data_IF_945359810935
#
_entry.id   IF_945359810935
#
_cell.length_a   1.000
_cell.length_b   1.000
_cell.length_c   1.000
_cell.angle_alpha   90.00
_cell.angle_beta   90.00
_cell.angle_gamma   90.00
#
_symmetry.space_group_name_H-M   'P 1'
#
loop_
_entity.id
_entity.type
_entity.pdbx_description
1 polymer ?
#
# COMPACT_ATOMS: atom_id res chain seq x y z
N UNK A 1 -59.29 4.89 65.70
CA UNK A 1 -58.18 5.14 65.50
C UNK A 1 -57.79 3.75 65.38
N UNK A 2 -57.36 4.00 64.25
CA UNK A 2 -56.08 4.38 63.15
C UNK A 2 -54.70 3.38 63.88
N UNK A 3 -54.05 3.09 62.87
CA UNK A 3 -53.60 2.81 61.74
C UNK A 3 -52.93 1.93 60.82
N UNK A 4 -53.71 1.89 59.24
CA UNK A 4 -52.89 1.25 58.60
C UNK A 4 -51.54 1.15 58.50
N UNK A 5 -50.27 0.11 58.24
CA UNK A 5 -48.98 0.00 58.40
C UNK A 5 -48.98 -0.43 56.95
N UNK A 6 -48.92 0.75 55.75
CA UNK A 6 -48.46 1.00 55.02
C UNK A 6 -46.78 0.30 54.60
N UNK A 7 -47.03 -0.83 54.21
CA UNK A 7 -45.29 -1.28 53.76
C UNK A 7 -45.32 -0.74 52.26
N UNK A 8 -44.32 0.33 52.49
CA UNK A 8 -43.99 0.76 51.51
C UNK A 8 -42.96 -0.52 50.35
N UNK A 9 -43.57 -0.73 49.21
CA UNK A 9 -42.57 -1.69 47.92
C UNK A 9 -41.74 -0.97 47.42
N UNK A 10 -40.29 -0.69 48.01
CA UNK A 10 -39.36 -0.17 47.57
C UNK A 10 -38.82 -0.44 45.84
N UNK A 11 -39.36 0.28 45.15
CA UNK A 11 -39.41 -0.47 43.64
C UNK A 11 -37.51 -0.19 43.18
N UNK A 12 -36.75 -0.98 43.99
CA UNK A 12 -35.21 -0.80 42.94
C UNK A 12 -35.18 -0.73 41.87
N UNK A 13 -35.22 0.86 41.29
CA UNK A 13 -34.81 0.82 39.23
C UNK A 13 -33.30 0.49 39.66
N UNK A 14 -33.12 -0.42 38.81
CA UNK A 14 -31.68 -0.75 38.07
C UNK A 14 -30.86 0.27 37.53
N UNK A 15 -30.15 1.17 37.39
CA UNK A 15 -29.25 2.25 36.79
C UNK A 15 -28.64 1.21 35.77
N UNK A 16 -29.32 0.74 34.82
CA UNK A 16 -28.98 0.61 33.30
C UNK A 16 -27.15 1.38 33.18
N UNK A 17 -26.26 1.38 33.06
CA UNK A 17 -25.52 1.90 32.83
C UNK A 17 -25.30 1.80 30.87
N UNK A 18 -25.68 2.65 30.35
CA UNK A 18 -25.73 2.43 28.85
C UNK A 18 -24.44 2.78 28.34
N UNK A 19 -23.76 1.31 28.19
CA UNK A 19 -22.43 2.01 27.92
C UNK A 19 -22.27 2.54 26.26
N UNK A 20 -22.47 3.36 26.04
CA UNK A 20 -22.42 3.99 24.82
C UNK A 20 -21.08 3.62 24.18
N UNK A 21 -21.63 2.57 23.07
CA UNK A 21 -20.89 2.36 22.12
C UNK A 21 -20.40 3.08 21.20
N UNK A 22 -19.64 4.23 21.12
CA UNK A 22 -19.19 5.34 20.14
C UNK A 22 -18.30 4.37 19.25
N UNK A 23 -19.03 3.42 18.34
CA UNK A 23 -18.42 3.31 17.18
C UNK A 23 -17.39 4.35 16.33
N UNK A 24 -16.31 4.65 16.31
CA UNK A 24 -15.59 5.14 15.66
C UNK A 24 -15.47 4.27 14.57
N UNK A 25 -16.13 5.34 13.53
CA UNK A 25 -16.06 5.07 11.85
C UNK A 25 -14.41 5.26 11.80
N UNK A 26 -13.79 4.42 12.14
CA UNK A 26 -11.68 4.87 11.47
C UNK A 26 -12.35 4.75 10.13
N UNK A 27 -11.97 5.71 9.26
CA UNK A 27 -12.07 5.80 7.72
C UNK A 27 -11.63 4.24 7.07
N UNK A 28 -12.24 3.73 5.88
CA UNK A 28 -11.05 2.59 5.59
C UNK A 28 -9.98 3.12 4.89
N UNK A 29 -9.20 2.07 5.61
CA UNK A 29 -7.48 1.98 5.26
C UNK A 29 -7.26 2.37 3.79
N UNK A 30 -7.03 3.56 2.80
CA UNK A 30 -7.55 3.77 1.52
C UNK A 30 -5.69 3.76 1.18
N UNK A 31 -5.51 3.01 -0.05
CA UNK A 31 -4.06 3.08 -0.64
C UNK A 31 -4.22 4.13 -1.68
N UNK A 32 -3.31 4.85 -2.42
CA UNK A 32 -3.54 5.82 -3.78
C UNK A 32 -2.07 5.28 -4.12
N UNK A 33 -1.96 4.89 -5.52
CA UNK A 33 -0.74 4.61 -6.08
C UNK A 33 -0.41 6.48 -6.86
N UNK A 34 0.77 6.62 -6.76
CA UNK A 34 0.77 8.34 -7.03
C UNK A 34 1.61 8.01 -8.30
N UNK A 35 2.54 7.28 -8.97
CA UNK A 35 3.49 7.01 -10.11
C UNK A 35 4.52 5.79 -9.94
N UNK A 36 4.96 5.26 -11.25
CA UNK A 36 6.27 4.58 -11.03
C UNK A 36 7.47 5.55 -11.25
N UNK A 37 8.32 5.04 -10.40
CA UNK A 37 9.24 6.50 -10.53
C UNK A 37 9.82 6.12 -12.21
N UNK A 38 9.71 6.54 -13.18
CA UNK A 38 10.21 6.15 -14.43
C UNK A 38 11.63 7.07 -15.25
N UNK A 39 12.00 7.84 -13.90
CA UNK A 39 13.48 8.68 -14.37
C UNK A 39 14.44 7.68 -13.35
N UNK A 40 15.19 6.89 -13.93
CA UNK A 40 16.30 5.86 -13.63
C UNK A 40 16.92 5.28 -14.58
N UNK A 41 18.14 4.93 -14.39
CA UNK A 41 19.00 4.06 -15.07
C UNK A 41 18.45 2.79 -15.54
N UNK A 42 18.31 2.34 -16.34
CA UNK A 42 17.93 0.52 -16.69
C UNK A 42 18.63 -0.23 -15.79
N UNK A 43 19.48 -0.05 -15.12
CA UNK A 43 19.96 -1.06 -13.59
C UNK A 43 19.84 -0.62 -12.24
N UNK A 44 18.97 0.28 -12.35
CA UNK A 44 18.30 0.53 -11.13
C UNK A 44 17.19 -0.51 -10.59
N UNK A 45 16.78 -0.76 -9.81
CA UNK A 45 15.69 -1.61 -8.93
C UNK A 45 14.56 -0.81 -9.27
N UNK A 46 13.41 -1.76 -9.47
CA UNK A 46 11.88 -0.82 -9.42
C UNK A 46 11.45 -0.58 -8.20
N UNK A 47 11.05 0.60 -8.19
CA UNK A 47 10.34 1.59 -7.17
C UNK A 47 8.91 1.77 -7.17
N UNK A 48 8.17 1.78 -5.86
CA UNK A 48 6.31 1.77 -6.42
C UNK A 48 6.58 2.88 -5.06
N UNK A 49 5.64 4.68 -5.68
CA UNK A 49 5.15 4.98 -4.85
C UNK A 49 3.91 5.12 -4.36
N UNK A 50 3.14 4.95 -2.98
CA UNK A 50 1.98 4.66 -1.94
C UNK A 50 1.91 5.82 -1.49
N UNK A 51 0.74 6.54 -1.40
CA UNK A 51 -0.29 6.94 0.08
C UNK A 51 -0.82 6.23 0.29
N UNK A 52 -0.77 6.85 1.82
CA UNK A 52 -2.26 5.73 2.70
C UNK A 52 -2.74 6.82 3.30
N UNK A 53 -4.39 6.47 4.01
CA UNK A 53 -5.11 7.21 4.20
C UNK A 53 -6.34 7.04 5.17
N UNK A 54 -6.11 7.12 6.79
CA UNK A 54 -7.41 6.35 7.78
C UNK A 54 -6.47 4.97 8.08
N UNK A 55 -5.57 4.56 8.12
CA UNK A 55 -4.84 3.68 8.61
C UNK A 55 -3.89 3.96 9.97
N UNK A 56 -4.11 2.42 10.58
CA UNK A 56 -3.55 2.32 12.24
C UNK A 56 -2.12 2.49 11.31
N UNK A 57 -1.27 2.76 12.84
CA UNK A 57 -0.18 2.33 12.86
C UNK A 57 0.50 0.76 12.75
N UNK A 58 1.04 0.71 10.97
CA UNK A 58 1.51 -0.37 10.78
C UNK A 58 2.54 -0.50 9.71
N UNK A 59 2.98 -1.58 8.97
CA UNK A 59 3.39 -1.92 7.82
C UNK A 59 2.87 -2.44 6.67
N UNK A 60 2.83 -2.10 5.08
CA UNK A 60 2.35 -3.10 4.32
C UNK A 60 3.79 -3.47 3.53
N UNK A 61 3.26 -5.25 3.79
CA UNK A 61 4.38 -6.05 2.73
C UNK A 61 4.00 -5.32 1.51
N UNK A 62 4.91 -5.62 0.47
CA UNK A 62 4.55 -4.98 -1.00
C UNK A 62 5.39 -6.29 -1.66
N UNK A 63 4.23 -6.66 -3.18
CA UNK A 63 4.91 -7.61 -4.17
C UNK A 63 4.66 -7.38 -4.73
N UNK A 64 5.41 -7.32 -6.48
CA UNK A 64 5.68 -7.46 -7.97
C UNK A 64 5.40 -8.48 -8.19
N UNK A 65 4.32 -8.66 -9.24
CA UNK A 65 4.13 -10.01 -9.82
C UNK A 65 4.02 -9.74 -11.05
N UNK A 66 4.48 -10.52 -12.32
CA UNK A 66 4.39 -10.06 -13.23
C UNK A 66 3.44 -11.04 -13.73
N UNK A 67 2.06 -10.84 -14.22
CA UNK A 67 0.87 -11.79 -14.62
C UNK A 67 1.38 -12.65 -16.10
N UNK A 68 2.23 -12.29 -16.81
CA UNK A 68 2.35 -12.87 -18.09
C UNK A 68 2.81 -14.03 -18.24
N UNK A 69 3.96 -13.95 -16.94
CA UNK A 69 5.50 -15.17 -16.62
C UNK A 69 4.78 -15.94 -15.01
N UNK A 70 4.18 -15.17 -14.42
CA UNK A 70 4.08 -15.86 -13.35
C UNK A 70 5.44 -15.49 -12.43
N UNK A 71 6.39 -14.29 -12.46
CA UNK A 71 7.00 -14.34 -11.33
C UNK A 71 7.03 -13.30 -10.28
N UNK A 72 7.45 -13.57 -8.99
CA UNK A 72 7.08 -13.08 -8.20
C UNK A 72 8.36 -12.39 -7.46
N UNK A 73 8.24 -11.20 -7.03
CA UNK A 73 9.25 -10.02 -6.66
C UNK A 73 9.10 -9.49 -5.22
N UNK A 74 9.66 -9.75 -4.09
CA UNK A 74 9.19 -8.87 -2.98
C UNK A 74 10.26 -7.97 -3.04
N UNK A 75 9.09 -6.97 -2.78
CA UNK A 75 9.63 -5.58 -2.30
C UNK A 75 9.91 -4.85 -0.97
N UNK A 76 10.47 -3.99 -0.81
CA UNK A 76 10.50 -3.34 0.81
C UNK A 76 9.43 -3.05 1.37
N UNK A 77 8.88 -2.80 2.65
CA UNK A 77 7.80 -2.88 3.12
C UNK A 77 7.79 -1.30 3.51
N UNK A 78 6.32 -0.79 3.38
CA UNK A 78 6.21 0.53 3.64
C UNK A 78 5.31 1.20 5.24
N UNK A 79 5.41 2.31 5.54
CA UNK A 79 4.85 2.38 6.39
C UNK A 79 3.47 2.93 6.22
N UNK A 80 2.36 2.38 6.52
CA UNK A 80 0.98 3.18 6.75
C UNK A 80 0.92 4.28 7.05
N UNK A 81 1.55 5.08 8.01
CA UNK A 81 1.46 6.32 8.51
C UNK A 81 2.68 7.40 8.33
N UNK A 82 2.98 8.70 8.12
CA UNK A 82 2.12 9.74 8.55
C UNK A 82 0.87 9.36 7.12
N UNK A 83 -0.31 9.42 7.34
CA UNK A 83 -1.50 9.94 6.04
C UNK A 83 -1.09 11.20 5.23
N UNK A 84 -1.52 10.60 3.48
CA UNK A 84 -0.99 11.42 2.40
C UNK A 84 0.09 11.85 2.69
N UNK A 85 0.98 10.78 3.12
CA UNK A 85 2.39 10.82 2.90
C UNK A 85 3.08 9.78 1.94
N UNK A 86 3.65 10.15 0.99
CA UNK A 86 4.62 9.09 0.00
C UNK A 86 5.27 8.48 0.25
N UNK A 87 5.33 6.92 0.27
CA UNK A 87 6.07 6.25 0.90
C UNK A 87 6.84 5.37 -0.47
N UNK A 88 7.91 4.84 -0.27
CA UNK A 88 8.55 4.51 -1.74
C UNK A 88 9.09 2.64 -1.56
N UNK A 89 8.41 1.91 -2.20
CA UNK A 89 9.09 0.47 -2.05
C UNK A 89 9.94 0.21 -3.28
N UNK A 90 10.68 -0.41 -2.80
CA UNK A 90 11.93 -0.72 -4.04
C UNK A 90 11.81 -2.40 -4.06
N UNK A 91 12.02 -3.00 -5.03
CA UNK A 91 11.69 -4.30 -4.98
C UNK A 91 12.97 -4.65 -5.82
N UNK A 92 13.22 -6.05 -5.67
CA UNK A 92 13.94 -7.47 -6.17
C UNK A 92 14.58 -7.97 -7.27
N UNK A 93 13.88 -6.65 -8.42
CA UNK A 93 14.26 -6.78 -9.56
C UNK A 93 14.72 -5.32 -10.72
N UNK A 94 15.92 -5.57 -11.33
CA UNK A 94 16.29 -4.43 -11.61
C UNK A 94 15.41 -4.24 -13.28
N UNK A 95 15.42 -2.55 -13.72
CA UNK A 95 14.39 -2.45 -14.27
C UNK A 95 15.13 -3.06 -16.19
N UNK A 96 15.80 -3.37 -15.94
CA UNK A 96 16.18 -3.80 -17.27
C UNK A 96 16.21 -5.37 -17.64
N UNK A 97 15.52 -6.02 -16.54
CA UNK A 97 14.73 -7.47 -16.26
C UNK A 97 13.65 -7.69 -16.54
N UNK A 98 13.09 -6.83 -15.95
CA UNK A 98 11.46 -6.78 -16.83
C UNK A 98 11.19 -6.54 -18.24
N UNK A 99 9.76 -6.88 -18.79
CA UNK A 99 9.78 -7.36 -20.41
C UNK A 99 8.23 -6.17 -20.18
N UNK A 100 7.85 -6.19 -21.42
CA UNK A 100 6.80 -5.37 -21.70
C UNK A 100 5.51 -6.47 -21.46
N UNK A 101 4.37 -6.33 -21.19
CA UNK A 101 3.34 -6.85 -20.26
C UNK A 101 2.52 -6.57 -18.85
N UNK A 102 1.82 -7.37 -18.67
CA UNK A 102 1.14 -7.20 -17.39
C UNK A 102 1.78 -7.52 -16.53
N UNK A 103 1.56 -6.66 -15.20
CA UNK A 103 2.41 -6.47 -14.08
C UNK A 103 1.33 -6.08 -12.82
N UNK A 104 1.44 -6.84 -11.96
CA UNK A 104 0.48 -6.50 -10.58
C UNK A 104 1.55 -5.79 -9.40
N UNK A 105 0.99 -4.96 -8.49
CA UNK A 105 1.59 -4.47 -7.25
C UNK A 105 0.50 -4.86 -6.19
N UNK A 106 0.76 -5.58 -4.91
CA UNK A 106 -0.28 -6.43 -3.95
C UNK A 106 0.77 -5.65 -2.89
N UNK A 107 -0.58 -5.30 -2.13
CA UNK A 107 -0.02 -4.60 -0.93
C UNK A 107 -0.81 -5.31 0.13
N UNK A 108 -0.38 -5.98 1.04
CA UNK A 108 -1.10 -6.19 2.32
C UNK A 108 -0.53 -6.14 3.71
N UNK A 109 -1.58 -5.96 4.44
CA UNK A 109 -1.41 -5.75 6.11
C UNK A 109 -2.28 -6.43 6.73
N UNK A 110 -1.94 -6.29 8.45
CA UNK A 110 -2.85 -6.59 9.24
C UNK A 110 -3.45 -5.06 10.10
N UNK A 111 -2.98 -4.06 9.20
CA UNK A 111 -3.69 -2.62 9.73
C UNK A 111 -3.50 -2.86 11.07
N UNK A 112 -2.47 -2.60 11.86
CA UNK A 112 -2.32 -2.62 12.72
C UNK A 112 -2.70 -3.54 13.98
N UNK A 113 -2.55 -3.33 15.22
CA UNK A 113 -2.99 -4.44 16.46
C UNK A 113 -5.00 -3.18 17.05
N UNK A 114 -5.01 -2.65 17.01
CA UNK A 114 -6.63 -1.94 17.03
C UNK A 114 -7.94 -3.24 16.30
N UNK A 115 -8.74 -3.30 16.95
CA UNK A 115 -9.29 -4.41 16.64
C UNK A 115 -10.99 -4.03 15.76
N UNK A 116 -10.62 -2.87 16.00
CA UNK A 116 -11.61 -1.41 14.88
C UNK A 116 -11.21 -1.29 13.56
N UNK A 117 -9.38 -1.82 13.27
CA UNK A 117 -8.83 -1.40 12.16
C UNK A 117 -8.77 -2.89 11.13
N UNK A 118 -9.96 -3.24 10.29
CA UNK A 118 -9.79 -4.45 9.47
C UNK A 118 -8.56 -4.42 9.04
N UNK A 119 -7.64 -5.82 8.61
CA UNK A 119 -6.53 -6.22 7.53
C UNK A 119 -7.11 -5.63 6.14
N UNK A 120 -6.25 -5.11 5.47
CA UNK A 120 -6.31 -5.17 3.93
C UNK A 120 -5.29 -6.24 3.08
N UNK A 121 -5.67 -5.95 1.47
CA UNK A 121 -4.96 -6.45 0.58
C UNK A 121 -5.69 -6.22 -0.53
N UNK A 122 -4.85 -5.02 -0.84
CA UNK A 122 -4.75 -4.17 -2.37
C UNK A 122 -3.96 -4.84 -3.48
N UNK A 123 -4.54 -4.86 -4.46
CA UNK A 123 -3.56 -4.95 -5.61
C UNK A 123 -4.43 -3.97 -7.12
N UNK A 124 -3.13 -3.62 -7.89
CA UNK A 124 -2.84 -2.52 -9.22
C UNK A 124 -2.49 -3.15 -9.89
N UNK A 125 -3.03 -3.21 -10.86
CA UNK A 125 -2.58 -4.61 -12.28
C UNK A 125 -2.25 -2.46 -13.21
N UNK A 126 -1.09 -2.74 -13.75
CA UNK A 126 -0.89 -1.75 -15.26
C UNK A 126 -0.31 -3.08 -15.78
N UNK A 127 0.04 -2.08 -17.47
CA UNK A 127 0.67 -1.98 -18.46
C UNK A 127 1.75 -1.88 -18.52
N UNK A 128 2.92 -2.63 -18.79
CA UNK A 128 4.25 -2.31 -19.17
C UNK A 128 4.62 -1.67 -19.76
N UNK A 129 5.15 -0.91 -20.68
CA UNK A 129 5.93 -1.03 -21.84
C UNK A 129 7.60 -0.71 -22.05
N UNK A 130 8.11 -1.93 -22.21
CA UNK A 130 10.09 -2.04 -21.95
C UNK A 130 9.91 -1.17 -23.83
N UNK A 131 11.06 -0.02 -23.93
CA UNK A 131 11.35 0.67 -24.61
C UNK A 131 12.48 -0.27 -25.05
N UNK A 132 13.42 -0.64 -26.28
CA UNK A 132 14.38 -0.97 -27.04
C UNK A 132 15.48 -0.90 -25.68
N UNK A 133 16.17 -2.69 -25.12
CA UNK A 133 17.00 -2.21 -24.43
C UNK A 133 18.24 -1.03 -24.86
N UNK A 134 18.97 -0.26 -24.25
CA UNK A 134 20.01 0.96 -24.93
C UNK A 134 21.62 -0.19 -24.15
N UNK A 135 21.99 -1.33 -25.41
CA UNK A 135 23.36 -1.93 -24.92
C UNK A 135 24.25 -0.60 -24.85
N UNK A 136 24.40 -0.19 -23.56
CA UNK A 136 26.26 0.38 -23.34
C UNK A 136 26.99 -0.48 -23.78
N UNK A 137 27.84 -0.55 -24.86
CA UNK A 137 28.44 -1.04 -25.15
C UNK A 137 30.12 -0.05 -24.98
N UNK A 138 31.03 -0.43 -23.78
CA UNK A 138 31.99 0.16 -23.06
C UNK A 138 32.98 -0.33 -23.96
N UNK A 139 33.05 0.09 -24.87
CA UNK A 139 34.44 0.27 -25.97
C UNK A 139 35.26 1.24 -25.15
N UNK A 140 36.19 0.16 -24.65
CA UNK A 140 37.68 1.27 -23.87
C UNK A 140 38.27 1.77 -25.25
N UNK A 141 37.36 3.01 -25.74
CA UNK A 141 38.36 4.22 -26.38
C UNK A 141 37.46 5.40 -25.77
N UNK A 142 38.31 6.68 -25.90
CA UNK A 142 38.06 7.88 -25.43
C UNK A 142 36.77 8.73 -25.61
N UNK A 143 35.59 9.20 -25.20
CA UNK A 143 35.27 10.36 -25.53
C UNK A 143 33.73 10.06 -26.42
N UNK A 144 32.96 8.71 -26.00
CA UNK A 144 31.34 9.34 -26.56
C UNK A 144 30.27 8.68 -25.69
N UNK A 145 29.62 9.85 -24.35
CA UNK A 145 28.29 9.30 -24.41
C UNK A 145 27.18 9.89 -24.92
N UNK A 146 26.56 8.75 -25.69
CA UNK A 146 25.20 8.82 -26.04
C UNK A 146 24.22 8.95 -25.05
N UNK A 147 23.90 9.78 -24.92
CA UNK A 147 22.17 9.74 -23.99
C UNK A 147 21.25 9.74 -24.61
N UNK A 148 20.55 8.66 -25.06
CA UNK A 148 19.26 8.35 -25.81
C UNK A 148 18.25 7.46 -24.99
N UNK A 149 17.75 8.00 -24.29
CA UNK A 149 16.64 7.79 -23.22
C UNK A 149 15.93 6.46 -23.31
N UNK A 150 16.04 6.76 -21.82
CA UNK A 150 15.09 4.92 -20.88
C UNK A 150 13.80 5.42 -21.23
N UNK A 151 12.91 5.22 -21.51
CA UNK A 151 11.48 5.90 -22.13
C UNK A 151 11.22 4.25 -21.44
N UNK A 152 10.85 3.92 -20.42
CA UNK A 152 9.74 3.00 -19.88
C UNK A 152 8.41 3.85 -19.47
N UNK A 153 7.28 3.33 -20.46
CA UNK A 153 6.04 3.68 -20.35
C UNK A 153 5.16 2.71 -20.29
N UNK A 154 4.40 3.76 -19.08
CA UNK A 154 3.29 2.92 -17.90
C UNK A 154 1.95 2.95 -18.76
N UNK A 155 0.75 2.30 -19.10
CA UNK A 155 -0.47 2.72 -19.42
C UNK A 155 -1.12 1.97 -18.52
N UNK A 156 -1.98 3.21 -17.69
CA UNK A 156 -2.90 2.73 -16.20
C UNK A 156 -4.08 2.75 -17.67
N UNK A 157 -4.88 1.81 -17.37
CA UNK A 157 -6.32 1.10 -18.15
C UNK A 157 -6.84 0.92 -17.15
#
# INVERSE_FOLDING_TARGET
>A
MGYLKMYSRSLLLPLAWSVSYLSGVNADCESYGIDFVNNGNSNQSFTSVTEFAGCAVDVAAVELVNWDTGDEYLCSDIPLQPDDTPETSTCDIEKDQMKSGTWGLILISNNGVDPDSPPFANQRTFYLTVGAQATSTVRSDRNFYDSKADEFRLHQH
#
